data_IF_976422800607
#
_entry.id   IF_976422800607
#
_cell.length_a   1.000
_cell.length_b   1.000
_cell.length_c   1.000
_cell.angle_alpha   90.00
_cell.angle_beta   90.00
_cell.angle_gamma   90.00
#
_symmetry.space_group_name_H-M   'P 1'
#
loop_
_entity.id
_entity.type
_entity.pdbx_description
1 polymer ?
#
# COMPACT_ATOMS: atom_id res chain seq x y z
N UNK A 1 -81.12 -8.10 30.36
CA UNK A 1 -80.27 -8.98 29.42
C UNK A 1 -81.08 -8.35 27.31
N UNK A 2 -79.93 -7.75 26.93
CA UNK A 2 -80.42 -7.42 25.40
C UNK A 2 -80.22 -8.56 24.44
N UNK A 3 -81.08 -9.15 23.84
CA UNK A 3 -80.47 -10.14 22.84
C UNK A 3 -79.61 -10.07 22.33
N UNK A 4 -78.32 -10.86 21.73
CA UNK A 4 -77.52 -10.04 20.77
C UNK A 4 -78.21 -10.63 19.76
N UNK A 5 -77.92 -9.74 18.40
CA UNK A 5 -78.68 -9.39 17.42
C UNK A 5 -77.87 -10.52 16.23
N UNK A 6 -79.12 -11.46 15.24
CA UNK A 6 -78.74 -12.31 14.57
C UNK A 6 -76.99 -11.97 13.45
N UNK A 7 -76.87 -10.85 13.11
CA UNK A 7 -75.81 -10.41 12.37
C UNK A 7 -74.61 -10.66 13.06
N UNK A 8 -74.05 -10.68 14.41
CA UNK A 8 -73.12 -10.80 15.15
C UNK A 8 -72.33 -12.16 15.48
N UNK A 9 -73.98 -12.70 15.05
CA UNK A 9 -73.76 -14.61 15.21
C UNK A 9 -73.35 -15.09 13.73
N UNK A 10 -73.53 -14.16 12.67
CA UNK A 10 -73.13 -14.90 11.51
C UNK A 10 -71.63 -14.26 10.90
N UNK A 11 -71.69 -13.06 11.30
CA UNK A 11 -69.90 -12.34 11.62
C UNK A 11 -69.14 -13.61 12.49
N UNK A 12 -68.99 -13.47 13.12
CA UNK A 12 -68.23 -14.56 14.33
C UNK A 12 -68.21 -16.51 13.32
N UNK A 13 -69.02 -16.27 13.01
CA UNK A 13 -69.25 -17.94 12.22
C UNK A 13 -68.26 -17.72 11.15
N UNK A 14 -68.05 -16.37 10.23
CA UNK A 14 -67.13 -16.33 9.09
C UNK A 14 -65.73 -16.07 9.23
N UNK A 15 -65.55 -15.23 10.67
CA UNK A 15 -63.76 -15.60 10.93
C UNK A 15 -63.80 -17.03 11.33
N UNK A 16 -64.51 -17.42 11.91
CA UNK A 16 -64.33 -18.96 12.25
C UNK A 16 -63.61 -19.83 11.14
N UNK A 17 -64.41 -19.48 10.15
CA UNK A 17 -64.37 -20.27 9.14
C UNK A 17 -62.86 -19.76 8.43
N UNK A 18 -62.38 -18.91 8.35
CA UNK A 18 -61.86 -18.25 7.94
C UNK A 18 -60.06 -18.64 8.52
N UNK A 19 -60.50 -18.73 9.94
CA UNK A 19 -59.46 -19.22 10.78
C UNK A 19 -59.07 -20.63 10.77
N UNK A 20 -59.93 -21.32 10.70
CA UNK A 20 -60.02 -22.51 9.91
C UNK A 20 -59.62 -23.21 8.67
N UNK A 21 -59.90 -22.48 7.86
CA UNK A 21 -59.19 -22.56 6.27
C UNK A 21 -57.45 -21.86 6.18
N UNK A 22 -57.51 -20.82 7.07
CA UNK A 22 -56.01 -20.82 7.21
C UNK A 22 -54.85 -22.26 8.02
N UNK A 23 -55.75 -22.60 8.98
CA UNK A 23 -54.90 -23.48 10.10
C UNK A 23 -54.81 -24.73 9.16
N UNK A 24 -55.54 -25.17 8.21
CA UNK A 24 -55.48 -26.66 6.79
C UNK A 24 -54.62 -26.15 6.42
N UNK A 25 -54.58 -24.63 5.50
CA UNK A 25 -53.82 -24.52 4.77
C UNK A 25 -52.23 -24.60 5.28
N UNK A 26 -52.14 -23.73 6.66
CA UNK A 26 -50.74 -23.99 7.28
C UNK A 26 -50.12 -25.14 7.99
N UNK A 27 -51.06 -26.40 7.71
CA UNK A 27 -51.04 -27.68 8.62
C UNK A 27 -50.04 -28.41 6.91
N UNK A 28 -51.29 -28.22 6.26
CA UNK A 28 -50.40 -28.30 4.83
C UNK A 28 -49.28 -28.23 4.06
N UNK A 29 -48.87 -27.10 4.65
CA UNK A 29 -47.36 -26.45 4.36
C UNK A 29 -46.60 -26.73 5.34
N UNK A 30 -47.38 -27.20 6.25
CA UNK A 30 -45.67 -27.89 7.54
C UNK A 30 -45.78 -29.49 7.10
N UNK A 31 -46.87 -30.22 7.12
CA UNK A 31 -46.76 -31.48 6.47
C UNK A 31 -46.22 -32.04 5.29
N UNK A 32 -46.15 -31.14 4.08
CA UNK A 32 -45.29 -31.59 3.38
C UNK A 32 -43.76 -31.88 3.84
N UNK A 33 -43.10 -31.41 5.23
CA UNK A 33 -42.28 -32.04 5.45
C UNK A 33 -42.41 -32.79 6.65
N UNK A 34 -43.48 -33.93 6.91
CA UNK A 34 -43.36 -34.50 7.90
C UNK A 34 -42.51 -35.90 7.37
N UNK A 35 -41.27 -35.69 7.48
CA UNK A 35 -40.05 -36.25 7.61
C UNK A 35 -38.59 -35.72 8.12
N UNK A 36 -37.70 -36.13 8.56
CA UNK A 36 -36.55 -35.87 9.50
C UNK A 36 -35.95 -35.60 8.53
N UNK A 37 -34.49 -35.00 8.22
CA UNK A 37 -33.16 -34.72 7.92
C UNK A 37 -33.33 -36.00 7.43
N UNK A 38 -32.76 -36.32 6.55
CA UNK A 38 -32.38 -37.89 5.95
C UNK A 38 -30.94 -38.01 6.63
N UNK A 39 -30.55 -38.85 7.32
CA UNK A 39 -29.72 -39.01 7.74
C UNK A 39 -28.19 -39.10 6.78
N UNK A 40 -27.63 -38.79 6.87
CA UNK A 40 -25.89 -39.07 5.70
C UNK A 40 -25.88 -39.67 5.63
N UNK A 41 -25.91 -41.12 6.58
CA UNK A 41 -25.70 -42.49 6.52
C UNK A 41 -26.67 -42.72 5.43
N UNK A 42 -27.77 -42.03 5.25
CA UNK A 42 -28.79 -43.01 3.37
C UNK A 42 -28.30 -42.25 2.34
N UNK A 43 -27.42 -40.87 1.96
CA UNK A 43 -26.77 -40.76 1.25
C UNK A 43 -26.04 -41.32 0.61
N UNK A 44 -24.90 -41.83 1.75
CA UNK A 44 -23.65 -42.46 1.75
C UNK A 44 -24.28 -43.62 1.05
N UNK A 45 -25.23 -44.08 1.89
CA UNK A 45 -25.82 -45.64 1.35
C UNK A 45 -26.57 -45.40 -0.26
N UNK A 46 -27.20 -44.64 -0.38
CA UNK A 46 -27.18 -44.27 -1.70
C UNK A 46 -26.89 -44.22 -2.87
N UNK A 47 -25.37 -43.06 -2.75
CA UNK A 47 -24.22 -43.23 -3.47
C UNK A 47 -23.51 -44.66 -3.66
N UNK A 48 -23.59 -44.93 -2.72
CA UNK A 48 -22.55 -46.76 -2.53
C UNK A 48 -23.22 -47.78 -3.60
N UNK A 49 -25.03 -47.67 -3.54
CA UNK A 49 -25.69 -48.51 -4.32
C UNK A 49 -25.65 -48.00 -5.40
N UNK A 50 -25.37 -46.87 -5.75
CA UNK A 50 -25.66 -46.21 -7.35
C UNK A 50 -24.41 -46.96 -7.91
N UNK A 51 -22.93 -46.56 -7.21
CA UNK A 51 -21.54 -47.16 -7.63
C UNK A 51 -21.38 -48.94 -7.77
N UNK A 52 -22.31 -49.38 -6.68
CA UNK A 52 -22.37 -51.17 -6.95
C UNK A 52 -23.26 -51.29 -7.67
N UNK A 53 -24.28 -50.91 -8.45
CA UNK A 53 -25.14 -51.09 -9.42
C UNK A 53 -26.34 -52.30 -8.70
N UNK A 54 -26.74 -52.31 -7.78
CA UNK A 54 -27.53 -53.18 -6.49
C UNK A 54 -29.13 -52.29 -6.74
N UNK A 55 -29.95 -52.93 -8.04
CA UNK A 55 -30.64 -52.60 -8.11
C UNK A 55 -31.92 -52.93 -6.60
N UNK A 56 -31.60 -53.82 -5.72
CA UNK A 56 -32.46 -54.03 -4.69
C UNK A 56 -32.38 -52.91 -3.59
N UNK A 57 -30.88 -52.75 -3.49
CA UNK A 57 -30.62 -51.89 -2.55
C UNK A 57 -31.17 -49.97 -2.90
N UNK A 58 -30.95 -49.98 -3.91
CA UNK A 58 -31.58 -48.69 -4.89
C UNK A 58 -32.88 -48.33 -4.85
N UNK A 59 -34.18 -49.59 -4.56
CA UNK A 59 -35.64 -50.06 -4.29
C UNK A 59 -35.79 -49.72 -2.80
N UNK A 60 -34.82 -49.89 -2.19
CA UNK A 60 -35.08 -50.39 -0.75
C UNK A 60 -34.66 -49.12 -0.24
N UNK A 61 -34.00 -47.94 -0.88
CA UNK A 61 -33.23 -46.46 -0.59
C UNK A 61 -34.18 -46.02 -0.77
N UNK A 62 -34.90 -46.26 -1.84
CA UNK A 62 -35.76 -44.83 -3.14
C UNK A 62 -37.42 -45.26 -2.15
N UNK A 63 -37.71 -46.38 -1.53
CA UNK A 63 -38.71 -46.72 -0.73
C UNK A 63 -38.89 -46.58 0.66
N UNK A 64 -37.83 -46.36 1.48
CA UNK A 64 -37.40 -45.30 2.38
C UNK A 64 -37.38 -43.75 2.46
N UNK A 65 -37.12 -43.43 1.41
CA UNK A 65 -36.84 -41.86 1.16
C UNK A 65 -38.34 -41.38 1.02
N UNK A 66 -39.57 -41.46 1.62
CA UNK A 66 -40.53 -40.55 1.43
C UNK A 66 -40.72 -39.69 0.18
N UNK A 67 -41.28 -39.15 -0.43
CA UNK A 67 -41.15 -38.51 -1.63
C UNK A 67 -40.81 -36.76 -0.92
N UNK A 68 -40.15 -35.95 -0.80
CA UNK A 68 -39.89 -34.87 -0.02
C UNK A 68 -40.51 -33.95 -1.30
N UNK A 69 -41.84 -33.30 -1.17
CA UNK A 69 -42.75 -32.75 -1.89
C UNK A 69 -41.81 -31.48 -1.17
N UNK A 70 -40.88 -30.85 -1.90
CA UNK A 70 -41.02 -28.83 -1.69
C UNK A 70 -42.24 -28.75 -1.73
N UNK A 71 -42.93 -27.56 -1.07
CA UNK A 71 -44.03 -27.31 -1.12
C UNK A 71 -44.33 -26.57 -1.77
N UNK A 72 -45.08 -27.59 -3.12
CA UNK A 72 -45.30 -26.30 -4.65
C UNK A 72 -46.27 -24.80 -4.14
N UNK A 73 -45.62 -24.33 -5.16
CA UNK A 73 -46.11 -22.56 -5.58
C UNK A 73 -47.60 -22.63 -5.07
N UNK A 74 -48.91 -23.27 -5.30
CA UNK A 74 -49.21 -23.18 -5.33
C UNK A 74 -49.70 -23.13 -3.58
N UNK A 75 -49.50 -24.26 -2.60
CA UNK A 75 -49.43 -24.78 -1.27
C UNK A 75 -49.07 -23.20 -0.93
N UNK A 76 -48.01 -22.47 -1.24
CA UNK A 76 -47.70 -21.44 -0.77
C UNK A 76 -48.91 -20.11 -0.72
N UNK A 77 -48.94 -20.39 -2.03
CA UNK A 77 -50.43 -18.95 -2.13
C UNK A 77 -51.69 -19.09 -1.45
N UNK A 78 -52.06 -20.35 -1.63
CA UNK A 78 -53.03 -20.55 -0.57
C UNK A 78 -52.88 -20.61 1.11
N UNK A 79 -51.78 -20.59 1.46
CA UNK A 79 -51.09 -19.99 2.90
C UNK A 79 -51.56 -18.49 2.88
N UNK A 80 -51.15 -17.68 2.13
CA UNK A 80 -50.59 -16.42 1.99
C UNK A 80 -52.51 -15.69 1.79
N UNK A 81 -53.08 -16.19 1.03
CA UNK A 81 -54.18 -15.70 0.40
C UNK A 81 -55.38 -16.30 2.08
N UNK A 82 -55.26 -17.20 2.56
CA UNK A 82 -55.78 -17.91 3.38
C UNK A 82 -55.88 -16.66 4.56
N UNK A 83 -54.60 -16.36 4.66
CA UNK A 83 -53.84 -14.96 5.95
C UNK A 83 -54.78 -13.69 5.72
N UNK A 84 -54.74 -13.37 4.38
CA UNK A 84 -55.38 -12.87 3.91
C UNK A 84 -56.76 -11.97 3.82
N UNK A 85 -57.74 -12.87 3.72
CA UNK A 85 -59.15 -13.70 4.66
C UNK A 85 -58.95 -13.19 5.57
N UNK A 86 -58.57 -13.86 6.76
CA UNK A 86 -58.26 -13.22 8.39
C UNK A 86 -58.33 -12.30 8.40
N UNK A 87 -57.39 -11.19 7.85
CA UNK A 87 -57.27 -9.99 8.01
C UNK A 87 -58.18 -9.62 7.75
N UNK A 88 -58.62 -9.70 6.89
CA UNK A 88 -59.91 -8.79 6.04
C UNK A 88 -61.16 -9.16 6.98
N UNK A 89 -61.22 -10.32 7.48
CA UNK A 89 -62.51 -10.52 8.77
C UNK A 89 -62.49 -9.84 9.52
N UNK A 90 -61.00 -10.02 10.56
CA UNK A 90 -60.74 -9.13 11.57
C UNK A 90 -60.78 -7.51 11.40
N UNK A 91 -60.17 -6.95 10.41
CA UNK A 91 -60.77 -5.65 9.95
C UNK A 91 -62.09 -5.39 9.71
N UNK A 92 -63.34 -5.94 9.63
CA UNK A 92 -64.53 -5.59 8.87
C UNK A 92 -65.22 -5.55 9.85
N UNK A 93 -64.87 -6.56 11.55
CA UNK A 93 -65.16 -6.86 13.22
C UNK A 93 -65.42 -5.75 14.22
N UNK A 94 -66.38 -5.13 14.12
CA UNK A 94 -66.44 -3.66 15.27
C UNK A 94 -66.05 -3.92 16.77
N UNK A 95 -66.26 -5.79 17.60
CA UNK A 95 -65.79 -6.84 18.74
C UNK A 95 -65.56 -7.80 17.96
N UNK A 96 -63.98 -7.87 18.52
CA UNK A 96 -63.26 -9.41 18.10
C UNK A 96 -62.92 -10.25 19.29
N UNK A 97 -63.60 -11.50 19.48
CA UNK A 97 -63.66 -12.57 20.36
C UNK A 97 -62.21 -12.11 20.96
N UNK A 98 -61.63 -12.82 22.07
CA UNK A 98 -60.07 -12.92 22.83
C UNK A 98 -59.79 -14.58 22.19
N UNK A 99 -60.57 -15.02 22.25
CA UNK A 99 -60.14 -16.22 22.24
C UNK A 99 -59.93 -17.03 20.14
N UNK A 100 -60.65 -15.85 19.14
CA UNK A 100 -59.90 -15.64 17.66
C UNK A 100 -58.63 -15.53 17.68
N UNK A 101 -58.47 -14.25 18.50
CA UNK A 101 -57.24 -13.52 18.61
C UNK A 101 -55.95 -14.47 18.60
N UNK A 102 -55.84 -15.14 19.70
CA UNK A 102 -54.92 -15.76 20.55
C UNK A 102 -54.92 -16.98 19.12
N UNK A 103 -55.65 -17.60 18.76
CA UNK A 103 -55.60 -18.63 17.73
C UNK A 103 -55.21 -18.37 16.34
N UNK A 104 -55.16 -16.58 15.85
CA UNK A 104 -54.67 -16.18 14.66
C UNK A 104 -53.18 -15.75 14.94
N UNK A 105 -52.80 -15.43 16.48
CA UNK A 105 -51.26 -15.15 16.89
C UNK A 105 -50.56 -16.26 16.94
N UNK A 106 -51.51 -17.57 17.37
CA UNK A 106 -50.65 -18.90 17.34
C UNK A 106 -50.00 -19.30 16.12
N UNK A 107 -51.28 -19.24 15.07
CA UNK A 107 -50.61 -19.27 13.49
C UNK A 107 -49.96 -18.06 12.95
N UNK A 108 -49.94 -17.58 13.08
CA UNK A 108 -48.96 -16.12 12.34
C UNK A 108 -47.71 -16.40 13.21
N UNK A 109 -47.43 -17.11 14.21
CA UNK A 109 -46.13 -17.57 14.95
C UNK A 109 -45.76 -19.05 14.24
N UNK A 110 -46.29 -19.67 14.01
CA UNK A 110 -46.15 -21.11 13.38
C UNK A 110 -45.76 -20.52 11.98
N UNK A 111 -46.48 -20.24 10.81
CA UNK A 111 -46.18 -19.19 10.37
C UNK A 111 -44.77 -18.50 10.34
N UNK A 112 -44.50 -17.70 11.08
CA UNK A 112 -42.93 -17.35 10.95
C UNK A 112 -41.58 -18.74 10.96
N UNK A 113 -42.18 -19.47 11.61
CA UNK A 113 -40.93 -20.70 11.63
C UNK A 113 -41.01 -20.87 10.47
N UNK A 114 -42.33 -21.18 9.43
CA UNK A 114 -41.82 -22.18 8.43
C UNK A 114 -41.16 -20.53 6.93
N UNK A 115 -41.04 -19.13 7.41
CA UNK A 115 -40.61 -18.59 6.32
C UNK A 115 -39.16 -18.91 5.34
N UNK A 116 -38.37 -19.90 6.05
CA UNK A 116 -37.49 -20.77 5.09
C UNK A 116 -38.16 -21.18 3.74
N UNK A 117 -39.18 -22.33 4.30
CA UNK A 117 -39.74 -23.04 3.39
C UNK A 117 -40.43 -22.23 2.38
N UNK A 118 -40.70 -20.78 2.82
CA UNK A 118 -42.25 -20.72 1.52
C UNK A 118 -40.84 -19.62 0.84
N UNK A 119 -39.66 -19.17 1.16
CA UNK A 119 -38.96 -17.81 0.91
C UNK A 119 -37.79 -19.11 -0.44
N UNK A 120 -37.94 -20.48 -0.28
CA UNK A 120 -36.95 -20.95 -1.10
C UNK A 120 -37.89 -21.24 -2.08
N UNK A 121 -39.29 -21.14 -2.25
CA UNK A 121 -39.81 -22.53 -3.31
C UNK A 121 -40.35 -20.94 -4.32
N UNK A 122 -40.85 -19.50 -3.60
CA UNK A 122 -41.59 -18.56 -4.13
C UNK A 122 -40.36 -17.07 -3.97
N UNK A 123 -40.06 -16.91 -5.19
CA UNK A 123 -39.27 -15.51 -5.22
C UNK A 123 -40.81 -14.42 -4.81
N UNK A 124 -40.83 -14.12 -3.56
CA UNK A 124 -42.36 -13.04 -3.37
C UNK A 124 -42.24 -11.80 -4.26
N UNK A 125 -41.06 -11.33 -5.27
CA UNK A 125 -41.36 -10.40 -5.35
C UNK A 125 -41.71 -10.01 -6.49
N UNK A 126 -41.63 -11.27 -8.03
CA UNK A 126 -42.30 -11.61 -8.75
C UNK A 126 -44.13 -11.33 -8.46
N UNK A 127 -44.60 -11.68 -6.91
CA UNK A 127 -45.64 -11.87 -6.64
C UNK A 127 -46.69 -10.43 -5.83
N UNK A 128 -45.14 -9.33 -5.63
CA UNK A 128 -45.94 -8.34 -5.22
C UNK A 128 -46.74 -7.40 -6.40
N UNK A 129 -45.70 -7.97 -7.00
CA UNK A 129 -45.86 -6.79 -8.78
C UNK A 129 -47.19 -7.17 -9.29
N UNK A 130 -47.74 -8.78 -8.97
CA UNK A 130 -48.84 -9.21 -9.64
C UNK A 130 -49.93 -8.97 -8.89
N UNK A 131 -49.92 -8.95 -7.41
CA UNK A 131 -50.97 -9.07 -6.42
C UNK A 131 -51.13 -7.93 -6.00
N UNK A 132 -50.27 -7.07 -5.72
CA UNK A 132 -49.91 -5.61 -4.92
C UNK A 132 -50.52 -5.49 -3.60
N UNK A 133 -49.65 -6.22 -2.42
CA UNK A 133 -50.69 -6.77 -1.30
C UNK A 133 -50.61 -5.42 -0.30
N UNK A 134 -51.28 -5.50 0.58
CA UNK A 134 -51.26 -4.03 1.39
C UNK A 134 -50.10 -3.93 2.05
N UNK A 135 -49.38 -2.91 2.24
CA UNK A 135 -48.48 -2.65 3.22
C UNK A 135 -48.00 -3.26 4.93
N UNK A 136 -49.65 -3.18 5.19
CA UNK A 136 -49.57 -3.69 6.49
C UNK A 136 -49.79 -5.42 6.84
N UNK A 137 -49.70 -5.86 5.80
CA UNK A 137 -49.32 -7.44 5.33
C UNK A 137 -48.39 -8.28 5.60
N UNK A 138 -47.55 -7.77 7.00
CA UNK A 138 -46.15 -8.23 7.07
C UNK A 138 -45.93 -9.91 6.29
N UNK A 139 -46.75 -10.95 5.82
CA UNK A 139 -46.91 -12.34 5.64
C UNK A 139 -46.43 -12.63 4.48
N UNK A 140 -46.71 -11.21 3.36
CA UNK A 140 -45.89 -10.98 1.87
C UNK A 140 -44.60 -10.66 2.11
N UNK A 141 -43.79 -10.04 2.75
CA UNK A 141 -42.97 -9.31 2.96
C UNK A 141 -41.62 -10.44 3.36
N UNK A 142 -41.66 -11.40 4.03
CA UNK A 142 -40.96 -12.81 4.32
C UNK A 142 -39.20 -12.20 3.31
N UNK A 143 -38.30 -11.94 4.45
CA UNK A 143 -36.42 -11.95 3.71
C UNK A 143 -35.94 -13.38 3.56
N UNK A 144 -35.77 -13.61 2.40
CA UNK A 144 -35.01 -14.68 1.75
C UNK A 144 -34.10 -15.53 2.82
N UNK A 145 -33.51 -16.59 3.33
CA UNK A 145 -32.86 -17.01 4.13
C UNK A 145 -31.43 -16.74 3.18
N UNK A 146 -31.13 -16.08 4.45
CA UNK A 146 -29.22 -15.66 4.18
C UNK A 146 -28.40 -17.06 4.24
N UNK A 147 -27.31 -17.02 3.18
CA UNK A 147 -26.44 -17.93 2.81
C UNK A 147 -25.68 -18.23 4.36
N UNK A 148 -25.00 -19.36 4.28
CA UNK A 148 -23.87 -19.45 5.54
C UNK A 148 -22.76 -18.46 5.20
N UNK A 149 -22.11 -17.87 4.58
CA UNK A 149 -21.18 -17.33 3.85
C UNK A 149 -21.35 -15.67 4.13
N UNK A 150 -22.88 -15.55 3.91
CA UNK A 150 -23.47 -14.09 4.23
C UNK A 150 -23.02 -13.37 5.29
N UNK A 151 -23.17 -14.67 6.37
CA UNK A 151 -22.88 -13.96 7.83
C UNK A 151 -21.66 -13.29 8.31
N UNK A 152 -20.74 -13.61 7.28
CA UNK A 152 -19.24 -13.12 7.37
C UNK A 152 -19.05 -11.52 6.36
N UNK A 153 -20.58 -11.05 5.72
CA UNK A 153 -20.50 -10.19 4.16
C UNK A 153 -19.87 -8.96 5.05
N UNK A 154 -20.64 -8.60 6.67
CA UNK A 154 -20.31 -7.05 7.27
C UNK A 154 -18.07 -7.25 7.77
N UNK A 155 -17.91 -8.01 7.35
CA UNK A 155 -16.09 -8.15 7.92
C UNK A 155 -15.58 -7.71 6.39
N UNK A 156 -15.79 -8.68 5.31
CA UNK A 156 -15.60 -8.62 4.42
C UNK A 156 -15.60 -7.06 3.69
N UNK A 157 -16.74 -6.64 3.84
CA UNK A 157 -17.22 -5.25 3.74
C UNK A 157 -16.21 -4.01 3.97
N UNK A 158 -15.96 -4.23 5.60
CA UNK A 158 -14.85 -3.89 6.57
C UNK A 158 -13.81 -3.49 5.72
N UNK A 159 -13.27 -4.74 5.64
CA UNK A 159 -11.69 -4.72 4.96
C UNK A 159 -11.66 -4.37 3.66
N UNK A 160 -12.64 -4.53 2.81
CA UNK A 160 -12.43 -4.02 1.64
C UNK A 160 -12.11 -2.17 1.54
N UNK A 161 -12.85 -1.85 2.85
CA UNK A 161 -13.03 -0.29 3.16
C UNK A 161 -11.45 0.14 3.23
N UNK A 162 -10.98 -0.66 4.23
CA UNK A 162 -9.67 -0.26 5.02
C UNK A 162 -8.88 -0.88 3.71
N UNK A 163 -8.65 -1.92 3.09
CA UNK A 163 -7.71 -2.04 1.41
C UNK A 163 -7.86 -0.95 1.05
N UNK A 164 -9.08 -0.20 0.23
CA UNK A 164 -9.02 0.93 -0.66
C UNK A 164 -9.02 1.98 0.13
N UNK A 165 -8.89 1.96 0.96
CA UNK A 165 -8.46 3.67 1.95
C UNK A 165 -6.99 3.42 2.31
N UNK A 166 -6.53 2.44 2.32
CA UNK A 166 -4.93 2.62 2.69
C UNK A 166 -4.32 2.10 1.25
N UNK A 167 -4.38 1.35 0.22
CA UNK A 167 -4.30 1.84 -1.45
C UNK A 167 -4.43 3.59 -2.09
N UNK A 168 -5.59 4.02 -1.68
CA UNK A 168 -5.70 5.63 -1.60
C UNK A 168 -4.43 6.29 -1.22
N UNK A 169 -4.33 5.89 0.00
CA UNK A 169 -2.58 7.04 1.07
C UNK A 169 -2.01 6.67 0.41
N UNK A 170 -1.85 5.50 -0.05
CA UNK A 170 0.27 4.98 -0.59
C UNK A 170 -0.10 5.12 -2.39
N UNK A 171 -1.28 5.66 -2.75
CA UNK A 171 -1.33 6.39 -4.30
C UNK A 171 -0.92 7.38 -3.86
N UNK A 172 -1.46 8.04 -3.29
CA UNK A 172 -1.21 9.67 -2.73
C UNK A 172 0.29 10.42 -2.44
N UNK A 173 1.14 9.19 -1.40
CA UNK A 173 2.38 9.04 -1.04
C UNK A 173 2.74 9.03 -2.24
N UNK A 174 2.87 7.55 -3.25
CA UNK A 174 3.48 7.52 -4.30
C UNK A 174 3.13 8.76 -5.62
N UNK A 175 2.15 9.53 -5.38
CA UNK A 175 1.85 10.50 -6.36
C UNK A 175 3.19 11.70 -6.22
N UNK A 176 2.63 12.00 -4.60
CA UNK A 176 3.29 13.40 -4.18
C UNK A 176 4.87 13.52 -4.69
N UNK A 177 5.29 12.17 -4.91
CA UNK A 177 7.08 12.00 -4.98
C UNK A 177 7.27 12.30 -6.57
N UNK A 178 5.84 11.97 -7.19
CA UNK A 178 6.36 12.32 -9.13
C UNK A 178 6.06 13.59 -9.35
N UNK A 179 5.04 14.77 -8.70
CA UNK A 179 4.69 15.90 -8.37
C UNK A 179 5.55 17.11 -8.52
N UNK A 180 7.19 16.50 -7.94
CA UNK A 180 8.26 17.62 -7.44
C UNK A 180 9.02 17.52 -9.07
N UNK A 181 8.79 16.81 -9.53
CA UNK A 181 9.76 17.27 -10.75
C UNK A 181 9.05 17.97 -11.89
N UNK A 182 9.80 18.36 -13.01
CA UNK A 182 9.69 19.52 -13.67
C UNK A 182 7.98 19.97 -14.60
N UNK A 183 8.11 20.98 -14.78
CA UNK A 183 6.16 21.60 -14.93
C UNK A 183 5.28 20.63 -16.02
N UNK A 184 6.14 20.05 -16.99
CA UNK A 184 5.32 19.38 -18.00
C UNK A 184 4.72 17.81 -17.65
N UNK A 185 5.73 18.06 -16.74
CA UNK A 185 4.54 15.72 -16.55
C UNK A 185 3.91 16.50 -15.27
N UNK A 186 4.32 17.15 -14.47
CA UNK A 186 3.05 17.98 -13.40
C UNK A 186 1.47 18.67 -13.97
N UNK A 187 1.56 18.89 -15.21
CA UNK A 187 -0.14 19.14 -15.63
C UNK A 187 -0.51 17.54 -16.37
N UNK A 188 0.55 16.93 -17.11
CA UNK A 188 -0.21 16.12 -17.87
C UNK A 188 -0.81 14.58 -16.54
N UNK A 189 0.07 14.75 -15.68
CA UNK A 189 -0.61 13.84 -14.25
C UNK A 189 -1.09 14.26 -13.56
N UNK A 190 -1.61 15.99 -13.17
CA UNK A 190 -2.58 16.54 -12.33
C UNK A 190 -4.30 16.48 -13.02
N UNK A 191 -3.96 16.52 -14.38
CA UNK A 191 -5.55 15.92 -15.13
C UNK A 191 -5.31 14.30 -15.00
N UNK A 192 -4.80 13.50 -14.98
CA UNK A 192 -4.67 11.96 -14.77
C UNK A 192 -5.08 12.03 -13.18
N UNK A 193 -4.65 13.04 -12.47
CA UNK A 193 -4.99 12.46 -11.21
C UNK A 193 -6.23 13.82 -10.41
N UNK A 194 -6.89 14.29 -10.86
CA UNK A 194 -7.73 14.81 -10.82
C UNK A 194 -8.88 13.69 -11.54
N UNK A 195 -8.31 13.02 -12.82
CA UNK A 195 -9.69 12.72 -13.35
C UNK A 195 -9.17 10.87 -12.28
N UNK A 196 -8.69 10.48 -11.97
CA UNK A 196 -8.40 9.28 -10.93
C UNK A 196 -8.87 10.11 -9.44
N UNK A 197 -8.43 10.44 -8.68
CA UNK A 197 -9.10 11.33 -7.42
C UNK A 197 -10.57 11.79 -7.92
N UNK A 198 -10.97 12.16 -8.95
CA UNK A 198 -12.75 12.49 -9.16
C UNK A 198 -13.31 11.07 -9.22
N UNK A 199 -12.67 9.99 -9.65
CA UNK A 199 -12.89 8.65 -10.14
C UNK A 199 -13.40 8.17 -8.33
N UNK A 200 -12.31 8.43 -7.23
CA UNK A 200 -11.81 7.86 -6.46
C UNK A 200 -12.83 8.92 -5.27
N UNK A 201 -12.90 9.86 -5.33
CA UNK A 201 -13.70 10.82 -4.30
C UNK A 201 -15.07 10.81 -4.99
N UNK A 202 -15.05 10.53 -6.17
CA UNK A 202 -16.54 9.82 -6.45
C UNK A 202 -16.62 8.45 -5.93
N UNK A 203 -16.09 8.09 -4.96
CA UNK A 203 -16.49 6.94 -4.59
C UNK A 203 -16.93 5.55 -5.26
N UNK A 204 -15.92 4.97 -6.08
CA UNK A 204 -16.89 4.08 -6.84
C UNK A 204 -17.00 2.85 -6.59
N UNK A 205 -16.76 2.49 -4.98
CA UNK A 205 -17.06 1.64 -4.25
C UNK A 205 -18.19 1.63 -3.10
N UNK A 206 -18.30 2.68 -3.03
CA UNK A 206 -19.11 3.47 -1.80
C UNK A 206 -20.23 4.48 -2.20
N UNK A 207 -20.65 4.64 -3.17
CA UNK A 207 -21.47 5.20 -3.99
C UNK A 207 -22.57 4.26 -4.29
N UNK A 208 -23.87 4.21 -4.73
CA UNK A 208 -24.70 3.58 -5.12
C UNK A 208 -24.11 3.20 -6.18
N UNK A 209 -23.98 4.26 -7.28
CA UNK A 209 -23.63 3.98 -8.67
C UNK A 209 -22.51 2.84 -8.54
N UNK A 210 -21.50 3.47 -7.61
CA UNK A 210 -20.28 2.36 -7.65
C UNK A 210 -20.37 1.00 -7.75
N UNK A 211 -21.47 0.60 -6.00
CA UNK A 211 -21.94 -0.41 -6.34
C UNK A 211 -22.29 -1.35 -7.10
N UNK A 212 -23.74 -0.67 -7.93
CA UNK A 212 -24.36 -0.96 -8.82
C UNK A 212 -23.27 -1.67 -9.80
N UNK A 213 -22.35 -1.07 -10.30
CA UNK A 213 -21.14 -1.05 -11.00
C UNK A 213 -20.41 -2.93 -11.19
N UNK A 214 -19.81 -2.63 -10.00
CA UNK A 214 -19.46 -3.89 -9.21
C UNK A 214 -20.86 -5.21 -9.37
N UNK A 215 -21.56 -4.76 -8.92
CA UNK A 215 -22.39 -5.86 -9.22
C UNK A 215 -23.48 -6.27 -10.62
N UNK A 216 -23.01 -5.37 -11.18
CA UNK A 216 -23.31 -5.63 -13.12
C UNK A 216 -21.79 -6.82 -13.46
N UNK A 217 -20.67 -5.93 -13.05
CA UNK A 217 -19.32 -6.85 -13.39
C UNK A 217 -19.50 -8.08 -13.35
N UNK A 218 -20.03 -8.33 -11.70
CA UNK A 218 -20.33 -9.89 -10.95
C UNK A 218 -21.21 -10.37 -11.74
N UNK A 219 -22.26 -10.31 -12.27
CA UNK A 219 -23.35 -10.61 -13.09
C UNK A 219 -23.33 -10.78 -14.30
N UNK A 220 -22.08 -10.32 -14.75
CA UNK A 220 -21.67 -10.85 -16.07
C UNK A 220 -20.29 -11.39 -16.30
N UNK A 221 -19.46 -11.86 -15.07
CA UNK A 221 -19.11 -13.08 -14.83
C UNK A 221 -19.59 -14.36 -14.48
N UNK A 222 -21.19 -14.38 -14.19
CA UNK A 222 -21.78 -15.54 -13.44
C UNK A 222 -21.10 -15.51 -12.14
N UNK A 223 -20.84 -14.90 -10.94
CA UNK A 223 -20.70 -14.97 -9.75
C UNK A 223 -21.58 -14.89 -9.18
N UNK A 224 -21.67 -16.08 -7.76
CA UNK A 224 -23.29 -15.82 -6.95
C UNK A 224 -22.96 -14.96 -6.14
N UNK A 225 -24.54 -14.69 -6.03
CA UNK A 225 -24.11 -13.39 -5.23
C UNK A 225 -23.81 -13.65 -3.67
N UNK A 226 -23.99 -14.24 -3.29
CA UNK A 226 -23.00 -15.05 -1.65
C UNK A 226 -22.02 -14.66 -1.65
N UNK A 227 -21.00 -14.37 -3.03
CA UNK A 227 -19.37 -14.73 -3.45
C UNK A 227 -19.47 -12.76 -3.16
N UNK A 228 -20.16 -12.17 -3.48
CA UNK A 228 -19.99 -10.68 -3.89
C UNK A 228 -19.09 -9.87 -3.30
N UNK A 229 -19.13 -10.37 -1.58
CA UNK A 229 -18.29 -9.11 -0.61
C UNK A 229 -16.83 -9.60 -0.89
N UNK A 230 -16.77 -11.01 -0.51
CA UNK A 230 -15.24 -11.98 -1.32
C UNK A 230 -14.48 -11.53 -1.96
N UNK A 231 -15.39 -11.67 -2.95
CA UNK A 231 -14.93 -11.33 -4.40
C UNK A 231 -14.14 -9.38 -4.72
N UNK A 232 -14.79 -8.58 -4.13
CA UNK A 232 -14.89 -6.97 -4.03
C UNK A 232 -13.52 -6.96 -3.23
N UNK A 233 -13.82 -7.74 -1.53
CA UNK A 233 -12.11 -7.37 -0.88
C UNK A 233 -11.01 -8.00 -1.55
N UNK A 234 -11.27 -9.38 -2.40
CA UNK A 234 -10.24 -9.67 -3.23
C UNK A 234 -9.41 -9.05 -4.22
N UNK A 235 -10.26 -8.09 -4.98
CA UNK A 235 -9.97 -7.28 -5.78
C UNK A 235 -9.46 -5.76 -5.49
N UNK A 236 -9.99 -5.22 -4.12
CA UNK A 236 -9.29 -4.38 -3.17
C UNK A 236 -7.72 -4.67 -2.73
N UNK A 237 -7.66 -6.00 -1.91
CA UNK A 237 -6.41 -6.71 -1.82
C UNK A 237 -5.62 -6.88 -3.32
N UNK A 238 -5.78 -7.21 -4.11
CA UNK A 238 -4.95 -6.81 -5.62
C UNK A 238 -3.92 -5.65 -5.85
N UNK A 239 -5.34 -4.79 -4.97
CA UNK A 239 -5.03 -3.44 -6.10
C UNK A 239 -3.78 -3.02 -4.56
N UNK A 240 -4.53 -2.85 -3.68
CA UNK A 240 -3.34 -2.80 -2.48
C UNK A 240 -1.94 -3.38 -2.93
N UNK A 241 -1.71 -4.42 -2.71
CA UNK A 241 -0.67 -5.94 -3.07
C UNK A 241 0.06 -4.72 -4.48
N UNK A 242 -0.61 -4.36 -5.82
CA UNK A 242 -0.02 -3.55 -6.66
C UNK A 242 0.57 -2.62 -6.20
N UNK A 243 -0.01 -1.49 -5.67
CA UNK A 243 0.35 -0.19 -4.92
C UNK A 243 2.14 -0.52 -4.00
N UNK A 244 1.60 -1.17 -2.76
CA UNK A 244 2.21 -1.64 -2.24
C UNK A 244 3.59 -2.16 -2.72
N UNK A 245 3.27 -3.28 -4.02
CA UNK A 245 5.02 -3.55 -4.88
C UNK A 245 5.25 -2.31 -5.36
N UNK A 246 4.58 -1.53 -6.29
CA UNK A 246 5.56 -0.26 -7.13
C UNK A 246 5.87 0.28 -5.60
N UNK A 247 5.51 0.88 -4.33
CA UNK A 247 6.50 1.74 -3.62
C UNK A 247 7.96 1.26 -3.29
N UNK A 248 7.92 -0.30 -2.97
CA UNK A 248 8.75 -1.43 -3.32
C UNK A 248 9.98 -1.11 -3.80
N UNK A 249 9.14 -1.08 -5.64
CA UNK A 249 10.09 -0.78 -6.70
C UNK A 249 10.79 0.84 -6.96
N UNK A 250 10.20 1.80 -5.86
CA UNK A 250 10.61 3.43 -6.01
C UNK A 250 12.33 3.17 -5.23
N UNK A 251 12.50 2.66 -4.61
CA UNK A 251 14.41 2.34 -4.14
C UNK A 251 15.09 1.85 -5.63
N UNK A 252 14.49 1.40 -6.34
CA UNK A 252 15.50 0.83 -7.74
C UNK A 252 15.26 1.30 -8.63
N UNK A 253 14.52 2.27 -9.18
CA UNK A 253 13.85 3.64 -10.03
C UNK A 253 14.95 4.56 -9.39
N UNK A 254 15.01 4.53 -8.26
CA UNK A 254 16.06 5.64 -7.73
C UNK A 254 17.22 5.75 -8.33
N UNK A 255 17.87 3.99 -7.89
CA UNK A 255 18.74 3.87 -8.32
C UNK A 255 19.29 4.17 -10.14
N UNK A 256 18.26 4.18 -10.92
CA UNK A 256 18.17 4.21 -12.21
C UNK A 256 18.35 5.40 -12.40
N UNK A 257 18.06 6.30 -11.84
CA UNK A 257 18.44 8.07 -12.16
C UNK A 257 19.53 8.21 -11.19
N UNK A 258 20.10 7.65 -10.25
CA UNK A 258 21.80 8.09 -9.96
C UNK A 258 22.46 7.53 -10.52
N UNK A 259 22.57 6.68 -11.37
CA UNK A 259 23.41 5.96 -12.42
C UNK A 259 23.52 6.99 -13.58
N UNK A 260 22.25 7.24 -14.04
CA UNK A 260 22.15 8.38 -15.08
C UNK A 260 22.50 10.05 -14.79
N UNK A 261 22.39 10.22 -13.53
CA UNK A 261 23.68 11.54 -12.74
C UNK A 261 24.87 10.87 -12.89
N UNK A 262 25.63 10.30 -12.54
CA UNK A 262 26.99 9.50 -12.67
C UNK A 262 27.20 9.63 -14.07
N UNK A 263 26.36 8.97 -14.98
CA UNK A 263 26.78 9.19 -16.66
C UNK A 263 27.07 10.85 -16.85
N UNK A 264 25.80 11.16 -17.02
CA UNK A 264 25.95 12.81 -16.82
C UNK A 264 27.10 13.46 -16.56
N UNK A 265 27.83 13.02 -15.64
CA UNK A 265 28.70 13.52 -14.79
C UNK A 265 30.27 13.01 -15.36
N UNK A 266 30.33 11.99 -16.04
CA UNK A 266 30.54 10.81 -16.28
C UNK A 266 31.70 11.59 -17.69
N UNK A 267 30.47 11.91 -18.46
CA UNK A 267 30.65 12.54 -20.20
C UNK A 267 31.66 13.61 -20.30
N UNK A 268 32.15 13.49 -21.80
CA UNK A 268 32.64 14.68 -22.05
C UNK A 268 32.24 15.35 -23.16
N UNK A 269 32.13 16.57 -23.24
CA UNK A 269 31.79 17.38 -21.67
C UNK A 269 30.87 16.87 -20.87
N UNK A 270 30.80 17.33 -19.56
CA UNK A 270 30.50 16.83 -18.09
C UNK A 270 28.93 17.39 -18.56
N UNK A 271 27.25 16.82 -18.42
CA UNK A 271 26.17 17.77 -18.28
C UNK A 271 25.72 18.26 -17.22
N UNK A 272 26.43 18.96 -16.14
CA UNK A 272 25.73 19.08 -15.30
C UNK A 272 24.49 19.24 -14.77
N UNK A 273 23.47 20.29 -15.42
CA UNK A 273 22.10 20.36 -15.57
C UNK A 273 21.41 19.40 -15.23
N UNK A 274 21.44 18.38 -16.33
CA UNK A 274 20.90 16.96 -16.39
C UNK A 274 21.12 15.71 -15.57
N UNK A 275 22.28 15.86 -14.58
CA UNK A 275 23.18 15.35 -13.61
C UNK A 275 22.45 15.75 -12.15
N UNK A 276 22.60 16.73 -12.24
CA UNK A 276 21.33 17.46 -11.13
C UNK A 276 19.89 17.38 -11.14
N UNK A 277 19.41 17.43 -12.20
CA UNK A 277 18.01 16.74 -12.20
C UNK A 277 17.99 15.33 -12.00
N UNK A 278 18.61 14.51 -12.50
CA UNK A 278 19.13 13.07 -12.25
C UNK A 278 19.20 12.56 -10.63
N UNK A 279 19.86 13.02 -10.02
CA UNK A 279 20.41 13.20 -8.89
C UNK A 279 19.07 13.85 -7.70
N UNK A 280 18.51 14.72 -7.89
CA UNK A 280 17.34 15.31 -7.74
C UNK A 280 15.87 14.34 -7.79
N UNK A 281 16.23 13.67 -8.72
CA UNK A 281 14.87 12.43 -9.31
C UNK A 281 15.42 11.65 -8.36
N UNK A 282 16.32 10.83 -8.24
CA UNK A 282 16.63 9.58 -7.62
C UNK A 282 16.07 10.02 -5.91
N UNK A 283 16.43 11.59 -5.52
CA UNK A 283 16.49 11.75 -3.83
C UNK A 283 14.95 11.85 -3.94
N UNK A 284 14.13 12.12 -4.56
CA UNK A 284 12.44 11.93 -4.79
C UNK A 284 11.83 10.80 -4.11
N UNK A 285 12.08 9.62 -5.27
CA UNK A 285 12.09 8.54 -5.19
C UNK A 285 12.38 7.86 -3.88
N UNK A 286 13.64 8.00 -4.08
CA UNK A 286 14.57 7.03 -2.18
C UNK A 286 15.37 8.34 -1.47
N UNK A 287 14.28 9.03 -0.54
CA UNK A 287 15.12 10.34 0.52
C UNK A 287 15.90 9.98 1.21
N UNK A 288 16.23 8.59 1.45
CA UNK A 288 17.29 7.85 2.62
C UNK A 288 18.68 7.43 1.47
N UNK A 289 18.50 7.48 0.56
CA UNK A 289 19.78 7.30 -0.35
C UNK A 289 20.51 8.78 -0.18
N UNK A 290 21.64 8.57 0.62
CA UNK A 290 22.48 9.89 1.08
C UNK A 290 23.67 10.01 0.04
N UNK A 291 23.97 8.98 -1.11
CA UNK A 291 24.97 9.36 -1.91
C UNK A 291 24.83 10.02 -3.20
N UNK A 292 23.65 10.67 -3.76
CA UNK A 292 23.55 11.62 -4.58
C UNK A 292 23.30 12.69 -3.86
N UNK A 293 22.93 12.96 -2.84
CA UNK A 293 23.58 14.98 -2.24
C UNK A 293 25.17 14.66 -2.08
N UNK A 294 26.14 13.60 -2.33
CA UNK A 294 27.61 13.79 -2.11
C UNK A 294 27.76 13.86 -3.41
N UNK A 295 27.08 13.09 -4.60
CA UNK A 295 27.05 14.06 -6.13
C UNK A 295 26.79 15.37 -6.41
N UNK A 296 25.48 15.95 -5.54
CA UNK A 296 25.25 16.86 -5.92
C UNK A 296 25.78 17.94 -5.05
N UNK A 297 26.74 17.71 -4.04
CA UNK A 297 27.88 18.24 -3.45
C UNK A 297 28.68 19.02 -4.50
N UNK A 298 29.29 17.76 -5.30
CA UNK A 298 30.91 18.02 -6.13
C UNK A 298 30.29 18.92 -7.25
N UNK A 299 29.34 18.45 -7.59
CA UNK A 299 28.58 19.17 -9.22
C UNK A 299 28.95 20.72 -8.89
N UNK A 300 28.33 20.93 -7.33
CA UNK A 300 28.02 22.57 -6.76
C UNK A 300 29.27 23.09 -6.94
N UNK A 301 30.97 21.99 -6.31
CA UNK A 301 32.00 22.76 -6.37
C UNK A 301 32.42 22.68 -7.54
N UNK A 302 32.00 22.29 -9.09
CA UNK A 302 32.34 22.35 -10.42
C UNK A 302 31.70 23.48 -10.57
N UNK A 303 30.48 24.01 -10.48
CA UNK A 303 29.65 25.49 -10.48
C UNK A 303 29.80 26.07 -9.50
N UNK A 304 31.10 26.30 -8.72
CA UNK A 304 31.53 27.47 -7.90
C UNK A 304 30.21 27.81 -7.00
N UNK A 305 29.18 26.90 -6.83
CA UNK A 305 27.73 27.48 -6.03
C UNK A 305 28.64 26.95 -4.40
N UNK A 306 29.15 27.02 -3.63
CA UNK A 306 29.64 26.62 -3.24
C UNK A 306 29.01 26.34 -1.41
N UNK A 307 28.11 27.28 -1.39
CA UNK A 307 26.70 27.45 -0.45
C UNK A 307 26.00 26.09 -0.11
N UNK A 308 25.42 25.72 -1.42
CA UNK A 308 24.53 24.56 -1.85
C UNK A 308 25.87 23.35 -1.66
N UNK A 309 26.88 23.40 -2.75
CA UNK A 309 27.93 22.24 -2.30
C UNK A 309 27.69 21.82 -0.38
N UNK A 310 28.26 22.69 0.45
CA UNK A 310 28.01 22.62 1.97
C UNK A 310 27.30 22.23 2.06
N UNK A 311 25.85 22.86 1.86
CA UNK A 311 24.59 22.25 1.96
C UNK A 311 24.34 20.54 2.07
N UNK A 312 24.91 20.18 0.67
CA UNK A 312 24.42 18.90 0.30
C UNK A 312 25.72 17.89 0.81
N UNK A 313 26.47 18.19 1.28
CA UNK A 313 27.72 17.57 1.97
C UNK A 313 27.42 17.52 3.14
N UNK A 314 27.17 18.51 4.12
CA UNK A 314 25.94 18.43 5.40
C UNK A 314 25.35 17.25 5.30
N UNK A 315 24.20 17.01 4.62
CA UNK A 315 22.96 15.86 4.01
C UNK A 315 23.61 15.05 4.39
N UNK A 316 24.12 14.71 3.27
CA UNK A 316 25.04 13.44 3.18
C UNK A 316 25.70 12.74 4.28
N UNK A 317 26.61 13.57 4.86
CA UNK A 317 27.00 13.07 6.68
C UNK A 317 25.71 12.76 7.44
N UNK A 318 24.88 13.65 7.67
CA UNK A 318 24.16 12.76 8.14
C UNK A 318 23.56 11.42 8.14
N UNK A 319 23.26 10.84 6.53
CA UNK A 319 22.88 9.31 6.51
C UNK A 319 24.49 8.89 6.55
N UNK A 320 25.55 8.70 7.53
CA UNK A 320 27.21 8.59 7.23
C UNK A 320 27.88 7.99 6.45
N UNK A 321 27.57 8.58 4.68
CA UNK A 321 28.11 9.06 3.82
C UNK A 321 29.54 9.70 4.09
N UNK A 322 30.46 8.80 4.32
CA UNK A 322 32.02 9.32 4.97
C UNK A 322 32.87 9.92 3.69
N UNK A 323 32.30 9.73 2.67
CA UNK A 323 33.49 10.51 1.36
C UNK A 323 32.73 11.73 1.47
N UNK A 324 31.83 12.52 2.30
CA UNK A 324 31.56 13.66 2.13
C UNK A 324 32.53 14.53 3.27
N UNK A 325 33.19 14.00 4.29
CA UNK A 325 34.09 14.43 5.31
C UNK A 325 35.12 15.08 4.78
N UNK A 326 35.97 14.34 3.83
CA UNK A 326 37.06 14.97 2.88
C UNK A 326 36.47 16.13 2.34
N UNK A 327 35.68 15.75 1.49
CA UNK A 327 35.11 17.37 0.61
C UNK A 327 35.01 18.49 1.39
N UNK A 328 33.83 18.22 2.64
CA UNK A 328 33.50 19.53 3.30
C UNK A 328 34.73 19.69 4.01
N UNK A 329 35.60 19.12 4.36
CA UNK A 329 36.51 19.36 5.36
C UNK A 329 37.66 20.41 4.48
N UNK A 330 37.51 19.90 3.17
CA UNK A 330 38.68 20.49 2.56
C UNK A 330 38.27 22.43 1.69
N UNK A 331 37.00 22.09 1.67
CA UNK A 331 36.08 23.44 1.80
C UNK A 331 36.47 24.25 2.90
N UNK A 332 36.49 23.71 4.00
CA UNK A 332 36.70 24.84 5.29
C UNK A 332 38.07 25.07 5.68
N UNK A 333 39.23 24.11 5.03
CA UNK A 333 40.48 25.01 4.65
C UNK A 333 40.72 25.84 3.60
N UNK A 334 40.14 25.50 2.92
CA UNK A 334 40.03 27.06 1.85
C UNK A 334 39.49 28.15 2.47
N UNK A 335 38.23 28.17 3.21
CA UNK A 335 37.28 29.36 4.12
C UNK A 335 38.55 29.77 5.13
N UNK A 336 39.46 28.70 5.24
CA UNK A 336 40.54 29.26 6.57
C UNK A 336 39.81 28.64 8.19
N UNK A 337 38.63 28.43 7.53
CA UNK A 337 38.25 27.63 8.77
C UNK A 337 38.53 26.45 9.46
N UNK A 338 40.06 26.16 9.61
CA UNK A 338 40.81 25.52 9.88
C UNK A 338 40.51 24.30 11.61
N UNK A 339 40.45 24.78 12.21
CA UNK A 339 39.76 24.19 13.33
C UNK A 339 38.56 23.63 12.84
N UNK A 340 37.30 23.85 12.39
CA UNK A 340 36.50 22.80 11.94
C UNK A 340 36.73 21.99 11.26
N UNK A 341 37.99 22.07 10.55
CA UNK A 341 38.30 21.52 9.10
C UNK A 341 38.90 20.29 10.24
N UNK A 342 39.66 20.68 10.54
CA UNK A 342 40.68 19.30 11.20
C UNK A 342 39.75 18.29 12.55
N UNK A 343 38.37 19.29 12.78
CA UNK A 343 38.13 18.17 13.54
C UNK A 343 36.89 17.75 12.87
N UNK A 344 36.67 18.02 11.44
CA UNK A 344 35.91 17.35 10.58
C UNK A 344 36.28 16.17 10.05
N UNK A 345 37.81 15.80 9.96
CA UNK A 345 38.24 15.50 9.38
C UNK A 345 38.87 14.31 10.06
N UNK A 346 38.79 14.22 11.22
CA UNK A 346 39.21 13.37 12.88
C UNK A 346 38.22 12.41 12.60
N UNK A 347 36.96 13.20 12.67
CA UNK A 347 35.69 12.51 12.95
C UNK A 347 35.71 11.25 11.55
N UNK A 348 35.49 12.17 10.44
CA UNK A 348 35.74 10.91 9.07
C UNK A 348 36.71 10.06 9.47
N UNK A 349 38.12 10.38 9.97
CA UNK A 349 39.49 9.23 9.99
C UNK A 349 39.35 8.17 10.95
N UNK A 350 37.83 8.66 12.02
CA UNK A 350 37.97 7.56 12.67
C UNK A 350 36.68 6.54 12.62
N UNK A 351 36.03 6.97 11.44
CA UNK A 351 34.75 6.23 11.42
C UNK A 351 34.69 5.64 10.01
N UNK A 352 36.03 5.38 9.22
CA UNK A 352 36.17 4.65 7.87
C UNK A 352 37.30 3.98 8.07
N UNK A 353 37.58 2.75 7.21
CA UNK A 353 38.05 1.64 7.04
C UNK A 353 38.76 1.22 5.86
N UNK A 354 38.78 2.06 4.72
CA UNK A 354 38.62 2.34 3.92
C UNK A 354 39.77 3.07 3.36
N UNK A 355 41.25 2.82 2.75
CA UNK A 355 42.66 3.54 2.50
C UNK A 355 42.36 4.12 1.85
N UNK A 356 41.58 4.63 0.78
CA UNK A 356 41.70 5.38 -0.58
C UNK A 356 41.02 6.80 0.10
N UNK A 357 39.81 6.62 0.87
CA UNK A 357 38.79 7.83 1.80
C UNK A 357 40.26 7.88 2.77
N UNK A 358 41.03 6.92 3.34
CA UNK A 358 42.12 7.35 4.83
C UNK A 358 42.82 8.20 4.27
N UNK A 359 43.52 8.11 3.49
CA UNK A 359 44.47 8.96 2.20
C UNK A 359 43.72 10.53 2.39
N UNK A 360 43.09 10.76 1.44
CA UNK A 360 42.49 11.99 1.55
C UNK A 360 41.99 12.93 2.58
N UNK A 361 41.62 11.76 3.72
CA UNK A 361 41.25 12.40 4.87
C UNK A 361 42.61 13.23 6.11
N UNK A 362 43.40 11.73 5.50
CA UNK A 362 44.98 12.23 6.25
C UNK A 362 45.35 13.29 5.31
N UNK A 363 45.27 13.65 4.24
CA UNK A 363 45.97 14.12 3.51
C UNK A 363 45.37 15.73 3.67
N UNK A 364 44.50 15.84 3.80
CA UNK A 364 43.86 17.68 4.01
C UNK A 364 43.77 17.40 5.68
N UNK A 365 43.89 16.38 6.67
CA UNK A 365 44.20 16.87 7.89
C UNK A 365 45.59 17.22 8.00
N UNK A 366 46.72 17.05 7.36
CA UNK A 366 47.67 17.49 6.91
C UNK A 366 48.02 18.97 6.73
N UNK A 367 47.14 19.05 5.75
CA UNK A 367 47.04 20.56 5.05
C UNK A 367 46.75 21.65 6.94
N UNK A 368 45.34 21.01 6.88
CA UNK A 368 44.58 21.93 7.89
C UNK A 368 46.03 21.82 8.96
N UNK A 369 46.52 20.97 9.69
CA UNK A 369 47.41 21.58 10.67
C UNK A 369 48.44 22.49 10.05
N UNK A 370 48.95 22.48 8.61
CA UNK A 370 50.07 23.08 8.42
C UNK A 370 49.59 24.55 8.30
N UNK A 371 48.32 24.79 8.24
CA UNK A 371 47.86 26.05 8.29
C UNK A 371 47.15 26.77 9.73
N UNK A 372 47.56 25.72 10.52
CA UNK A 372 47.43 25.86 12.30
C UNK A 372 48.98 26.60 12.59
N UNK A 373 49.73 25.92 11.63
CA UNK A 373 51.55 26.01 12.05
C UNK A 373 51.58 24.89 13.16
N UNK A 374 50.67 23.90 13.23
CA UNK A 374 50.84 22.47 13.98
C UNK A 374 52.01 21.78 13.20
N UNK A 375 53.46 22.42 12.83
CA UNK A 375 54.40 21.00 11.64
C UNK A 375 54.03 19.64 12.36
N UNK A 376 54.60 19.82 13.37
CA UNK A 376 55.08 18.12 13.72
C UNK A 376 53.39 17.67 13.40
N UNK A 377 52.33 17.66 13.73
CA UNK A 377 51.05 16.88 13.35
C UNK A 377 51.13 16.61 11.89
N UNK A 378 51.43 17.67 11.43
CA UNK A 378 50.68 18.02 9.41
C UNK A 378 51.93 16.85 9.22
N UNK A 379 52.97 16.76 9.50
CA UNK A 379 54.17 16.07 8.76
C UNK A 379 54.04 14.55 8.99
N UNK A 380 53.49 14.47 10.43
CA UNK A 380 53.02 13.10 10.61
C UNK A 380 51.75 12.11 10.06
N UNK A 381 51.00 13.12 9.63
CA UNK A 381 49.61 12.68 9.05
C UNK A 381 49.67 12.61 7.26
N UNK A 382 50.61 13.34 6.49
CA UNK A 382 51.13 13.65 5.02
C UNK A 382 52.37 12.14 5.21
N UNK A 383 52.73 11.87 6.04
CA UNK A 383 54.02 10.56 6.15
C UNK A 383 52.80 9.54 5.77
N UNK A 384 51.93 9.23 6.51
CA UNK A 384 51.18 8.55 6.80
C UNK A 384 49.80 7.91 5.69
N UNK A 385 49.47 9.31 5.15
CA UNK A 385 49.12 9.36 4.11
C UNK A 385 49.73 8.92 2.54
N UNK A 386 51.13 9.21 2.35
CA UNK A 386 52.19 8.62 1.68
C UNK A 386 52.12 7.25 1.43
N UNK A 387 52.33 6.72 3.02
CA UNK A 387 52.54 5.28 3.16
C UNK A 387 51.20 4.15 2.07
N UNK A 388 49.85 5.09 2.64
CA UNK A 388 48.70 4.44 1.72
C UNK A 388 48.93 4.93 0.42
N UNK A 389 49.30 5.73 -0.28
CA UNK A 389 49.61 5.75 -1.44
C UNK A 389 50.60 6.60 -1.72
N UNK A 390 51.69 6.09 -2.78
CA UNK A 390 53.22 6.71 -2.90
C UNK A 390 53.09 7.23 -4.03
N UNK A 391 52.45 7.20 -4.96
CA UNK A 391 51.52 7.77 -6.43
C UNK A 391 51.07 8.94 -6.33
N UNK A 392 50.48 9.26 -5.52
CA UNK A 392 49.37 10.88 -5.34
C UNK A 392 50.61 11.81 -4.85
N UNK A 393 50.50 12.87 -6.03
CA UNK A 393 51.41 14.26 -5.23
C UNK A 393 50.88 14.81 -4.06
N UNK A 394 49.74 15.33 -3.97
CA UNK A 394 49.28 16.12 -2.66
C UNK A 394 49.97 15.84 -1.35
N UNK A 395 49.98 14.91 -1.36
CA UNK A 395 50.75 14.55 0.18
C UNK A 395 52.33 15.16 0.48
N UNK A 396 52.86 14.33 -0.76
CA UNK A 396 54.48 15.44 -1.03
C UNK A 396 54.35 16.90 -0.99
N UNK A 397 53.74 17.60 -2.00
CA UNK A 397 53.56 19.04 -2.15
C UNK A 397 53.04 19.55 -0.56
N UNK A 398 52.10 18.98 -0.24
CA UNK A 398 51.59 19.79 1.62
C UNK A 398 53.29 19.33 2.02
N UNK A 399 53.84 18.04 2.09
CA UNK A 399 54.93 17.59 3.45
C UNK A 399 56.48 18.69 3.02
N UNK A 400 56.70 19.19 1.51
CA UNK A 400 57.88 19.38 1.59
C UNK A 400 57.22 21.47 2.08
N UNK A 401 55.73 21.71 1.62
CA UNK A 401 55.66 22.87 2.37
C UNK A 401 55.82 23.09 4.10
N UNK A 402 55.23 21.55 4.63
CA UNK A 402 55.26 21.56 6.04
C UNK A 402 57.22 21.78 6.32
N UNK A 403 57.69 21.06 6.26
CA UNK A 403 59.43 20.68 6.06
C UNK A 403 60.01 22.37 5.99
N UNK A 404 59.43 23.11 4.97
CA UNK A 404 60.24 24.35 4.89
C UNK A 404 59.64 24.81 5.96
N UNK A 405 58.39 25.35 6.62
CA UNK A 405 58.11 26.53 7.50
C UNK A 405 57.89 25.61 8.92
N UNK A 406 58.92 24.15 8.69
CA UNK A 406 58.85 23.57 10.16
C UNK A 406 60.47 24.19 10.32
N UNK A 407 61.40 24.57 9.39
CA UNK A 407 62.67 25.05 9.51
C UNK A 407 63.62 23.64 9.24
N UNK A 408 63.18 22.45 8.56
CA UNK A 408 63.96 21.57 8.07
C UNK A 408 64.98 21.71 7.64
N UNK A 409 65.86 21.21 8.78
CA UNK A 409 68.15 21.62 7.71
C UNK A 409 67.95 20.72 6.98
N UNK A 410 67.60 19.20 6.26
CA UNK A 410 68.03 18.81 5.20
C UNK A 410 67.10 19.02 4.30
N UNK A 411 68.08 19.69 3.28
CA UNK A 411 67.48 19.87 2.31
C UNK A 411 67.33 18.90 1.07
N UNK A 412 67.91 17.96 1.21
CA UNK A 412 67.82 16.98 0.54
C UNK A 412 66.52 16.47 0.34
N UNK A 413 65.95 16.50 1.74
CA UNK A 413 64.50 15.30 2.07
C UNK A 413 63.45 16.70 1.55
N UNK A 414 63.67 17.94 1.68
CA UNK A 414 62.61 19.00 1.35
C UNK A 414 62.58 18.69 -0.16
N UNK A 415 63.67 18.97 -1.10
CA UNK A 415 63.73 18.90 -2.71
C UNK A 415 63.52 17.36 -3.10
N UNK A 416 63.84 16.38 -2.26
CA UNK A 416 62.78 14.79 -2.87
C UNK A 416 61.32 14.83 -2.57
N UNK A 417 60.64 15.50 -1.76
CA UNK A 417 59.35 15.93 -1.66
C UNK A 417 58.73 16.57 -2.78
N UNK A 418 59.72 17.54 -2.77
CA UNK A 418 59.07 18.79 -4.20
C UNK A 418 59.61 17.89 -5.57
N UNK A 419 60.31 17.24 -5.53
CA UNK A 419 60.80 16.73 -7.26
C UNK A 419 59.31 15.47 -7.41
N UNK A 420 58.87 14.99 -6.05
CA UNK A 420 57.80 13.86 -6.21
C UNK A 420 56.23 14.69 -6.24
N UNK A 421 55.98 15.60 -5.58
CA UNK A 421 54.66 16.91 -6.21
C UNK A 421 54.86 17.12 -7.60
N UNK A 422 55.85 17.33 -8.06
CA UNK A 422 56.05 17.60 -9.58
C UNK A 422 55.79 16.98 -10.47
N UNK A 423 56.43 15.60 -10.22
CA UNK A 423 56.38 13.78 -10.73
C UNK A 423 55.33 13.51 -10.92
N UNK A 424 54.70 13.16 -9.94
CA UNK A 424 52.96 12.88 -9.58
C UNK A 424 51.89 14.04 -9.63
N UNK A 425 52.27 14.87 -9.99
CA UNK A 425 51.36 16.32 -9.68
C UNK A 425 49.90 16.13 -10.98
N UNK A 426 48.75 16.91 -10.98
CA UNK A 426 47.96 16.57 -12.19
C UNK A 426 47.55 18.36 -12.18
N UNK A 427 47.83 18.93 -13.16
CA UNK A 427 47.01 20.42 -13.28
C UNK A 427 45.49 20.36 -13.60
N UNK A 428 45.20 19.65 -13.61
CA UNK A 428 43.84 19.09 -13.52
C UNK A 428 43.14 19.21 -12.33
N UNK A 429 43.97 19.24 -10.97
CA UNK A 429 42.78 19.14 -9.83
C UNK A 429 44.06 20.58 -9.37
N UNK A 430 42.76 21.22 -9.02
CA UNK A 430 42.89 22.89 -8.79
C UNK A 430 43.78 23.50 -7.31
N UNK A 431 43.78 22.45 -6.71
CA UNK A 431 44.56 22.33 -5.82
C UNK A 431 46.03 22.23 -5.58
N UNK A 432 46.62 21.41 -6.55
CA UNK A 432 47.61 20.50 -7.23
C UNK A 432 48.25 21.32 -7.96
N UNK A 433 47.45 22.10 -8.58
CA UNK A 433 48.10 22.93 -10.16
C UNK A 433 49.49 23.75 -9.42
N UNK A 434 48.57 24.72 -8.31
CA UNK A 434 48.94 26.31 -7.26
C UNK A 434 50.34 25.32 -6.58
N UNK A 435 50.64 24.12 -6.51
CA UNK A 435 51.89 23.32 -5.56
C UNK A 435 52.38 22.34 -6.36
N UNK A 436 52.09 22.49 -7.63
CA UNK A 436 52.97 22.39 -8.89
C UNK A 436 53.94 23.11 -9.24
N UNK A 437 53.48 24.74 -9.35
CA UNK A 437 54.06 25.59 -9.83
C UNK A 437 55.53 25.96 -8.65
N UNK A 438 54.96 25.92 -7.62
CA UNK A 438 55.73 25.93 -6.57
C UNK A 438 56.56 24.89 -6.54
N UNK A 439 56.09 23.55 -6.88
CA UNK A 439 57.49 23.01 -6.99
C UNK A 439 58.58 23.09 -7.96
N UNK A 440 57.94 23.45 -8.99
CA UNK A 440 59.00 23.83 -10.03
C UNK A 440 59.77 25.22 -9.48
N UNK A 441 59.31 26.11 -8.98
CA UNK A 441 60.09 27.15 -8.99
C UNK A 441 60.82 26.22 -7.95
N UNK A 442 60.57 25.81 -6.97
CA UNK A 442 61.67 25.24 -6.01
C UNK A 442 63.01 24.42 -6.88
N UNK A 443 62.43 23.56 -7.54
CA UNK A 443 63.31 22.57 -8.22
C UNK A 443 64.24 23.89 -8.90
N UNK A 444 63.96 24.52 -9.69
CA UNK A 444 64.85 25.72 -10.23
C UNK A 444 65.99 26.12 -9.84
N UNK A 445 65.17 26.70 -8.58
CA UNK A 445 65.84 27.28 -7.60
C UNK A 445 67.49 26.17 -7.14
N UNK A 446 66.85 25.30 -6.50
CA UNK A 446 67.75 24.37 -5.86
C UNK A 446 68.51 23.48 -6.82
N UNK A 447 68.14 23.80 -7.94
CA UNK A 447 69.30 23.17 -9.24
C UNK A 447 70.26 24.38 -9.15
N UNK A 448 70.15 25.98 -8.84
CA UNK A 448 70.93 26.74 -9.27
C UNK A 448 71.80 27.03 -7.64
N UNK A 449 71.63 26.07 -6.90
CA UNK A 449 72.65 26.43 -5.67
C UNK A 449 73.64 25.12 -4.97
#
# INVERSE_FOLDING_TARGET
MPGETPKTNSAISTLESAIQRYTHALTKLEDTSSSGSIPLWQIYLFKWAVKSQSYSLMRYVSSKVGSSRSPSKEIVLEVLTARDTVQAELTNQSQIPTGSLIKVNDLDNRLKQETNKITTVVDLTEWHSILNPKVDAWWWFFKPPKHRWDYLDWLWKILTVVFLTSSLSLTVDIYSRFLTGEPNIVRAFVTATQSVLTLLAGRSALTKAGQDSIKRALTRLNIPQYFWAEVSCGIAFSILLISVTFRLSLPQIAIFYKNRGDQYTSNNPPQYPAAISSYKRALVLNPYDVEPHHQLGRIYEKLQDKEKAIAEYKIALQGDFYYSYNNLGRIYIIEKNYDQASSLLLTGLNLNENDEVRYYLLKNLGWARLKQNRYAEAKTYLQEAITLDKQKAAAYCLLAQVLEKAGEKNTAIIMKNWRYCFIYGSSYDIDEDKWIDQARQRLDTGLNK
#
